data_IF_603136953412
#
_entry.id   IF_603136953412
#
_cell.length_a   1.000
_cell.length_b   1.000
_cell.length_c   1.000
_cell.angle_alpha   90.00
_cell.angle_beta   90.00
_cell.angle_gamma   90.00
#
_symmetry.space_group_name_H-M   'P 1'
#
loop_
_entity.id
_entity.type
_entity.pdbx_description
1 polymer ?
#
# COMPACT_ATOMS: atom_id res chain seq x y z
N UNK A 1 5.40 1.62 11.65
CA UNK A 1 5.48 3.23 11.47
C UNK A 1 3.66 2.95 10.58
N UNK A 2 3.02 3.89 11.56
CA UNK A 2 1.61 3.74 11.18
C UNK A 2 1.29 4.46 10.27
N UNK A 3 0.53 4.26 9.29
CA UNK A 3 -0.22 4.74 8.19
C UNK A 3 -1.74 4.35 7.73
N UNK A 4 -2.65 5.45 7.57
CA UNK A 4 -3.73 5.16 7.27
C UNK A 4 -4.15 4.74 6.33
N UNK A 5 -5.32 3.66 6.05
CA UNK A 5 -5.79 3.04 4.97
C UNK A 5 -7.02 2.83 5.02
N UNK A 6 -8.03 2.70 3.76
CA UNK A 6 -9.42 2.48 3.76
C UNK A 6 -8.97 0.82 3.47
N UNK A 7 -10.17 0.02 4.80
CA UNK A 7 -10.32 -0.96 3.84
C UNK A 7 -11.04 -1.60 2.59
N UNK A 8 -10.62 -2.34 1.87
CA UNK A 8 -10.57 -2.97 0.68
C UNK A 8 -12.47 -3.39 1.33
N UNK A 9 -13.90 -3.54 -0.24
CA UNK A 9 -15.15 -3.61 0.21
C UNK A 9 -14.89 -4.88 0.60
N UNK A 10 -14.14 -6.05 0.52
CA UNK A 10 -14.28 -7.46 0.60
C UNK A 10 -13.71 -8.23 1.64
N UNK A 11 -13.24 -7.35 2.74
CA UNK A 11 -12.33 -7.78 3.70
C UNK A 11 -13.73 -7.65 4.79
N UNK A 12 -13.54 -8.32 5.63
CA UNK A 12 -14.32 -8.26 6.83
C UNK A 12 -13.66 -7.39 8.30
N UNK A 13 -14.35 -6.51 9.27
CA UNK A 13 -14.45 -6.28 9.75
C UNK A 13 -15.14 -6.87 11.21
N UNK A 14 -14.56 -7.71 12.50
CA UNK A 14 -15.51 -8.11 13.08
C UNK A 14 -16.42 -9.32 12.52
N UNK A 15 -15.97 -9.86 11.17
CA UNK A 15 -16.91 -11.16 10.21
C UNK A 15 -17.91 -10.00 9.49
N UNK A 16 -17.97 -8.63 9.48
CA UNK A 16 -18.99 -8.09 8.54
C UNK A 16 -18.13 -7.52 7.41
N UNK A 17 -19.01 -7.72 6.09
CA UNK A 17 -17.92 -7.44 5.12
C UNK A 17 -18.00 -5.89 5.04
N UNK A 18 -16.92 -5.29 4.91
CA UNK A 18 -16.60 -3.90 4.82
C UNK A 18 -17.51 -3.10 3.39
N UNK A 19 -17.83 -3.51 3.04
CA UNK A 19 -19.28 -3.04 2.09
C UNK A 19 -20.17 -2.69 2.78
N UNK A 20 -20.62 -3.47 3.58
CA UNK A 20 -22.03 -3.02 4.16
C UNK A 20 -21.79 -2.66 5.42
N UNK A 21 -20.50 -1.85 6.02
CA UNK A 21 -20.19 -0.83 6.69
C UNK A 21 -20.25 0.63 6.20
N UNK A 22 -20.51 1.55 6.77
CA UNK A 22 -19.91 2.65 6.86
C UNK A 22 -18.14 2.56 6.27
N UNK A 23 -17.79 3.59 5.33
CA UNK A 23 -16.29 3.59 5.16
C UNK A 23 -15.63 3.92 6.12
N UNK A 24 -14.89 3.42 6.25
CA UNK A 24 -14.26 3.56 7.64
C UNK A 24 -12.76 3.14 7.46
N UNK A 25 -12.35 4.33 7.93
CA UNK A 25 -10.03 4.00 7.83
C UNK A 25 -9.44 3.46 8.77
N UNK A 26 -8.70 2.58 8.95
CA UNK A 26 -7.75 1.90 9.90
C UNK A 26 -6.41 2.33 10.09
N UNK A 27 -5.80 2.63 10.76
CA UNK A 27 -4.78 2.90 11.02
C UNK A 27 -3.56 1.59 11.36
N UNK A 28 -2.58 0.93 10.53
CA UNK A 28 -2.23 -0.14 10.36
C UNK A 28 -0.60 0.29 10.25
N UNK A 29 0.07 -0.68 11.04
CA UNK A 29 1.68 -0.90 11.31
C UNK A 29 2.36 -1.43 9.70
N UNK A 30 2.65 -0.61 9.28
CA UNK A 30 3.39 -0.78 7.99
C UNK A 30 4.83 -1.18 8.40
N UNK A 31 5.12 -2.35 7.99
CA UNK A 31 6.92 -2.84 7.87
C UNK A 31 7.54 -2.86 6.69
N UNK A 32 6.69 -2.11 5.29
CA UNK A 32 7.31 -2.45 3.86
C UNK A 32 6.80 -1.36 3.20
N UNK A 33 7.66 -0.26 2.48
CA UNK A 33 6.51 -0.08 1.47
C UNK A 33 7.16 0.04 0.02
N UNK A 34 6.51 -0.49 -1.04
CA UNK A 34 6.60 -0.66 -2.22
C UNK A 34 6.61 0.38 -3.02
N UNK A 35 6.46 0.76 -4.35
CA UNK A 35 6.70 1.92 -4.91
C UNK A 35 5.81 0.57 -6.54
N UNK A 36 4.65 0.59 -6.69
CA UNK A 36 3.58 0.12 -7.56
C UNK A 36 4.04 0.92 -9.01
N UNK A 37 5.19 1.00 -9.65
CA UNK A 37 4.98 1.44 -10.73
C UNK A 37 3.72 2.02 -11.61
N UNK A 38 3.33 3.01 -11.77
CA UNK A 38 2.89 3.10 -12.77
C UNK A 38 3.18 2.95 -14.69
N UNK A 39 3.29 1.26 -14.75
CA UNK A 39 4.25 1.61 -15.85
C UNK A 39 2.69 1.28 -17.22
N UNK A 40 2.59 2.15 -18.29
CA UNK A 40 4.06 2.45 -19.59
C UNK A 40 3.32 3.56 -19.61
N UNK A 41 3.99 4.70 -19.69
CA UNK A 41 3.86 6.06 -20.96
C UNK A 41 3.56 5.33 -22.88
N UNK A 42 1.80 5.44 -22.35
CA UNK A 42 1.33 4.99 -23.87
C UNK A 42 1.50 6.14 -24.58
N UNK A 43 2.18 6.58 -25.91
CA UNK A 43 2.65 7.70 -26.53
C UNK A 43 1.20 7.36 -27.81
N UNK A 44 0.17 7.89 -27.21
CA UNK A 44 -0.84 7.88 -27.96
C UNK A 44 -1.51 9.71 -27.86
N UNK A 45 -1.02 10.46 -29.35
CA UNK A 45 -1.43 11.41 -30.23
C UNK A 45 -1.77 12.58 -29.12
N UNK A 46 -0.46 13.55 -28.96
CA UNK A 46 -0.70 14.97 -28.76
C UNK A 46 -1.42 15.45 -27.86
N UNK A 47 -2.44 14.55 -26.27
CA UNK A 47 -2.46 15.71 -25.28
C UNK A 47 -1.44 14.84 -24.14
N UNK A 48 -1.68 16.24 -23.08
CA UNK A 48 -0.60 16.55 -21.92
C UNK A 48 0.08 15.38 -21.98
N UNK A 49 1.31 15.48 -21.77
CA UNK A 49 1.84 14.39 -20.71
C UNK A 49 1.53 14.27 -19.37
N UNK A 50 0.80 13.51 -19.13
CA UNK A 50 -0.01 13.02 -17.58
C UNK A 50 0.49 12.08 -17.21
N UNK A 51 1.67 12.67 -16.39
CA UNK A 51 2.46 12.01 -14.96
C UNK A 51 1.38 11.23 -14.20
N UNK A 52 1.16 10.24 -14.38
CA UNK A 52 0.40 8.99 -13.38
C UNK A 52 1.44 9.20 -12.22
N UNK A 53 0.80 9.71 -11.11
CA UNK A 53 2.03 9.71 -9.51
C UNK A 53 1.99 8.07 -9.37
N UNK A 54 3.41 7.46 -9.35
CA UNK A 54 3.36 6.68 -8.54
C UNK A 54 2.75 6.53 -7.34
N UNK A 55 2.04 5.22 -7.62
CA UNK A 55 1.48 4.28 -6.59
C UNK A 55 2.39 3.67 -5.48
N UNK A 56 2.08 3.81 -4.16
CA UNK A 56 2.87 3.20 -3.04
C UNK A 56 1.82 2.29 -2.48
N UNK A 57 2.23 0.92 -2.35
CA UNK A 57 1.57 -0.34 -1.66
C UNK A 57 2.18 -0.19 -0.24
N UNK A 58 1.77 -1.10 0.75
CA UNK A 58 2.56 -1.25 1.95
C UNK A 58 2.12 -2.69 2.16
N UNK A 59 3.17 -3.19 2.90
CA UNK A 59 3.11 -4.63 3.76
C UNK A 59 2.93 -4.38 4.73
N UNK A 60 1.56 -5.06 5.82
CA UNK A 60 0.85 -4.79 6.42
C UNK A 60 0.69 -6.14 7.75
N UNK A 61 0.71 -6.05 8.73
CA UNK A 61 -0.11 -7.26 9.52
C UNK A 61 -1.22 -7.00 9.30
N UNK A 62 -2.46 -7.32 9.48
CA UNK A 62 -3.87 -7.45 9.71
C UNK A 62 -4.29 -7.58 11.14
N UNK A 63 -4.88 -6.92 11.78
CA UNK A 63 -5.05 -7.19 13.57
C UNK A 63 -5.94 -8.09 13.26
N UNK A 64 -6.20 -9.35 14.28
CA UNK A 64 -7.04 -10.21 14.13
C UNK A 64 -8.24 -10.17 14.19
N UNK A 65 -9.03 -8.82 14.38
CA UNK A 65 -10.10 -8.65 13.94
C UNK A 65 -10.64 -8.32 12.35
N UNK A 66 -9.80 -8.29 11.57
CA UNK A 66 -9.82 -7.74 10.28
C UNK A 66 -9.41 -9.31 9.35
N UNK A 67 -10.48 -9.63 8.81
CA UNK A 67 -10.04 -10.87 7.66
C UNK A 67 -10.13 -10.18 6.45
N UNK A 68 -8.97 -10.93 5.72
CA UNK A 68 -8.63 -10.75 4.24
C UNK A 68 -9.61 -11.38 3.46
N UNK A 69 -9.85 -11.06 2.19
CA UNK A 69 -10.55 -11.91 0.76
C UNK A 69 -9.30 -12.28 0.51
N UNK A 70 -10.10 -14.18 0.40
CA UNK A 70 -9.15 -15.50 0.03
C UNK A 70 -8.31 -14.66 -1.12
N UNK A 71 -8.28 -13.89 -1.99
CA UNK A 71 -7.49 -13.67 -3.26
C UNK A 71 -6.66 -12.35 -2.91
N UNK A 72 -6.64 -12.07 -1.90
CA UNK A 72 -5.60 -10.95 -1.46
C UNK A 72 -4.25 -11.15 -1.15
N UNK A 73 -3.06 -10.38 -2.12
CA UNK A 73 -1.99 -10.56 -2.19
C UNK A 73 -1.29 -10.20 -0.85
N UNK A 74 -0.68 -11.86 -0.40
CA UNK A 74 0.27 -12.28 0.91
C UNK A 74 1.95 -12.35 0.00
N UNK A 75 2.55 -11.72 1.32
CA UNK A 75 3.95 -12.64 1.00
C UNK A 75 3.96 -13.68 1.65
N UNK A 76 5.23 -14.36 1.42
CA UNK A 76 5.83 -15.37 2.32
C UNK A 76 5.68 -15.63 4.25
N UNK A 77 5.53 -14.28 4.47
CA UNK A 77 5.23 -14.30 5.75
C UNK A 77 3.88 -14.15 6.30
N UNK A 78 3.10 -13.83 5.39
CA UNK A 78 1.82 -13.66 5.21
C UNK A 78 1.67 -12.17 5.71
N UNK A 79 2.34 -11.16 5.51
CA UNK A 79 1.92 -9.83 5.28
C UNK A 79 0.81 -9.45 4.08
N UNK A 80 0.10 -8.86 4.14
CA UNK A 80 -1.20 -8.39 3.07
C UNK A 80 -0.71 -7.21 2.83
N UNK A 81 -0.47 -6.99 1.46
CA UNK A 81 -0.11 -5.96 0.43
C UNK A 81 -1.35 -5.36 -0.16
N UNK A 82 -1.45 -3.54 1.08
CA UNK A 82 -2.40 -2.80 0.68
C UNK A 82 -1.73 -1.51 0.32
N UNK A 83 -2.96 -1.08 -0.80
CA UNK A 83 -2.58 0.12 -1.70
C UNK A 83 -2.41 1.31 -0.59
N UNK A 84 -1.88 2.29 -0.53
CA UNK A 84 -1.50 3.03 0.54
C UNK A 84 -2.33 4.40 0.09
N UNK A 85 -3.11 5.10 0.57
CA UNK A 85 -3.91 6.20 -0.06
C UNK A 85 -3.19 7.61 0.53
N UNK A 86 -2.77 8.14 -0.74
CA UNK A 86 -1.77 9.73 -0.47
C UNK A 86 -2.81 10.56 -0.03
N UNK A 87 -3.95 10.19 0.24
CA UNK A 87 -4.90 11.90 0.51
C UNK A 87 -4.61 11.81 2.42
N UNK A 88 -4.50 10.52 3.16
CA UNK A 88 -4.23 10.37 4.18
C UNK A 88 -2.87 10.02 4.91
N UNK A 89 -1.90 10.09 4.55
CA UNK A 89 -0.70 9.60 4.23
C UNK A 89 0.26 10.60 3.88
N UNK A 90 0.23 11.66 2.79
CA UNK A 90 1.12 11.85 1.77
C UNK A 90 2.32 13.00 2.78
N UNK A 91 1.77 13.63 4.31
CA UNK A 91 2.92 13.98 4.78
C UNK A 91 3.90 12.88 5.66
N UNK A 92 3.29 11.54 6.10
CA UNK A 92 4.00 10.37 6.46
C UNK A 92 4.60 9.41 5.62
N UNK A 93 4.63 9.39 4.20
CA UNK A 93 5.28 8.79 3.32
C UNK A 93 6.95 9.16 2.74
N UNK A 94 7.53 8.51 3.23
CA UNK A 94 9.08 8.68 2.98
C UNK A 94 9.03 8.99 1.77
N UNK A 95 10.19 9.80 0.71
CA UNK A 95 10.80 9.98 -0.59
C UNK A 95 11.22 8.44 -0.83
N UNK A 96 11.31 8.17 -1.72
CA UNK A 96 11.76 6.43 -2.36
C UNK A 96 13.30 7.34 -2.82
N UNK A 97 14.25 6.65 -2.09
CA UNK A 97 16.03 6.94 -2.79
C UNK A 97 15.61 6.38 -4.29
N UNK A 98 16.65 7.45 -4.96
CA UNK A 98 17.04 7.08 -6.92
C UNK A 98 17.08 5.14 -7.24
N UNK A 99 16.47 5.01 -8.05
CA UNK A 99 16.48 3.16 -8.51
C UNK A 99 15.90 2.31 -7.16
N UNK A 100 14.94 2.95 -6.16
CA UNK A 100 14.97 2.33 -5.06
C UNK A 100 13.31 1.66 -5.07
N UNK A 101 12.85 0.42 -5.36
CA UNK A 101 11.16 0.88 -5.50
C UNK A 101 10.95 -0.19 -4.14
N UNK A 102 11.55 -0.13 -3.17
CA UNK A 102 11.13 -0.93 -1.56
C UNK A 102 11.71 -0.39 -0.69
N UNK A 103 11.31 -0.15 0.63
CA UNK A 103 11.91 0.67 1.46
C UNK A 103 11.51 -0.31 2.59
N UNK A 104 11.98 -0.72 3.44
CA UNK A 104 11.89 -1.18 4.89
C UNK A 104 11.85 -0.22 6.05
N UNK A 105 11.01 -0.44 7.27
CA UNK A 105 11.09 -0.05 7.94
C UNK A 105 11.74 -0.44 9.67
N UNK A 106 12.65 -0.08 10.36
CA UNK A 106 13.64 -0.91 11.35
C UNK A 106 13.21 0.36 12.12
N UNK A 107 12.50 1.07 12.51
CA UNK A 107 12.69 2.37 13.18
C UNK A 107 13.00 3.84 12.22
N UNK A 108 13.61 3.57 10.86
CA UNK A 108 13.99 4.52 10.27
C UNK A 108 13.64 3.92 8.32
N UNK A 109 13.03 4.34 7.59
CA UNK A 109 12.94 4.01 6.11
C UNK A 109 14.44 3.54 5.81
N UNK A 110 14.68 2.37 5.23
CA UNK A 110 15.54 2.09 4.89
C UNK A 110 15.32 1.14 3.36
N UNK A 111 16.40 1.34 2.03
CA UNK A 111 16.34 0.96 0.87
C UNK A 111 16.36 -0.68 1.15
N UNK A 112 15.44 -1.43 0.21
CA UNK A 112 15.33 -3.06 0.15
C UNK A 112 16.22 -3.21 -0.81
N UNK A 113 17.39 -3.27 -1.27
CA UNK A 113 18.05 -3.93 -1.86
C UNK A 113 17.74 -5.01 -2.99
N UNK A 114 17.52 -5.00 -4.44
CA UNK A 114 17.31 -6.20 -5.28
C UNK A 114 17.88 -7.33 -5.39
N UNK A 115 18.82 -7.51 -4.80
CA UNK A 115 19.85 -8.61 -4.66
C UNK A 115 19.27 -9.82 -3.01
N UNK A 116 18.00 -10.58 -3.05
CA UNK A 116 18.03 -11.11 -2.15
C UNK A 116 17.15 -12.46 -2.90
#
# INVERSE_FOLDING_TARGET
MQLTFVLPRDYRRHGVLQQECAVSTVELDVHELVMVSAARMRWRGRRRKEFCAAKVAAYVWLPDWISAAPDTRVDMLGRVLLDVPRAFNRRRLPEFPHGCTRLEWVGEWRPVSADA
#
